data_IF_539707772271
#
_entry.id   IF_539707772271
#
_cell.length_a   1.000
_cell.length_b   1.000
_cell.length_c   1.000
_cell.angle_alpha   90.00
_cell.angle_beta   90.00
_cell.angle_gamma   90.00
#
_symmetry.space_group_name_H-M   'P 1'
#
loop_
_entity.id
_entity.type
_entity.pdbx_description
1 polymer ?
#
# COMPACT_ATOMS: atom_id res chain seq x y z
N UNK A 1 -5.30 0.47 -34.02
CA UNK A 1 -5.26 0.19 -33.15
C UNK A 1 -5.02 1.00 -31.83
N UNK A 2 -5.38 2.41 -31.26
CA UNK A 2 -4.68 3.00 -30.20
C UNK A 2 -4.79 1.75 -28.94
N UNK A 3 -4.20 1.66 -28.43
CA UNK A 3 -3.92 0.27 -27.21
C UNK A 3 -4.42 1.91 -26.52
N UNK A 4 -5.37 2.02 -25.53
CA UNK A 4 -5.76 3.27 -24.76
C UNK A 4 -4.64 2.56 -23.22
N UNK A 5 -3.59 2.96 -22.56
CA UNK A 5 -2.93 2.73 -21.74
C UNK A 5 -3.87 2.75 -20.45
N UNK A 6 -4.37 2.02 -19.87
CA UNK A 6 -5.82 2.28 -18.71
C UNK A 6 -4.37 2.73 -17.64
N UNK A 7 -3.94 3.59 -16.69
CA UNK A 7 -3.40 3.83 -15.43
C UNK A 7 -4.06 3.27 -14.27
N UNK A 8 -3.56 2.22 -13.45
CA UNK A 8 -3.91 2.02 -12.26
C UNK A 8 -3.47 2.63 -11.48
N UNK A 9 -4.00 2.78 -10.16
CA UNK A 9 -3.20 3.81 -8.94
C UNK A 9 -3.07 2.56 -7.46
N UNK A 10 -2.36 3.01 -6.82
CA UNK A 10 -1.91 2.17 -5.37
C UNK A 10 -2.26 3.67 -4.72
N UNK A 11 -3.09 3.12 -3.72
CA UNK A 11 -3.79 3.85 -2.58
C UNK A 11 -3.03 4.07 -1.49
N UNK A 12 -2.94 4.80 -0.26
CA UNK A 12 -2.22 4.88 0.49
C UNK A 12 -4.06 5.15 1.77
N UNK A 13 -4.41 3.84 2.37
CA UNK A 13 -5.83 4.09 3.11
C UNK A 13 -5.47 4.73 4.40
N UNK A 14 -6.11 6.03 4.21
CA UNK A 14 -6.50 7.21 5.36
C UNK A 14 -7.82 7.53 5.26
N UNK A 15 -8.64 7.74 6.33
CA UNK A 15 -9.79 8.62 6.55
C UNK A 15 -9.51 9.73 6.00
N UNK A 16 -10.26 10.20 4.53
CA UNK A 16 -10.36 12.05 4.70
C UNK A 16 -8.55 12.54 4.75
N UNK A 17 -8.15 12.69 3.42
CA UNK A 17 -7.68 14.05 3.02
C UNK A 17 -6.09 13.53 2.18
N UNK A 18 -5.93 13.87 0.58
CA UNK A 18 -4.98 13.77 -0.15
C UNK A 18 -4.33 12.29 0.15
N UNK A 19 -4.87 11.24 -0.73
CA UNK A 19 -4.74 9.82 -0.34
C UNK A 19 -3.47 9.96 -1.83
N UNK A 20 -2.27 10.13 -0.89
CA UNK A 20 -1.04 9.74 -2.16
C UNK A 20 -1.05 7.96 -3.71
N UNK A 21 -1.27 8.87 -4.45
CA UNK A 21 -1.38 7.79 -5.45
C UNK A 21 -0.47 7.40 -5.94
N UNK A 22 -0.21 6.21 -7.01
CA UNK A 22 0.84 6.08 -7.60
C UNK A 22 0.21 5.56 -8.73
N UNK A 23 0.67 5.96 -10.46
CA UNK A 23 -0.09 5.50 -11.36
C UNK A 23 0.67 4.08 -11.78
N UNK A 24 0.25 3.37 -11.99
CA UNK A 24 0.64 1.47 -12.54
C UNK A 24 0.23 0.98 -13.52
N UNK A 25 0.82 0.69 -14.48
CA UNK A 25 -0.12 -0.04 -15.77
C UNK A 25 -0.52 -1.38 -14.91
N UNK A 26 -1.31 -1.84 -15.97
CA UNK A 26 -2.04 -3.13 -15.82
C UNK A 26 -1.01 -4.50 -15.22
N UNK A 27 0.21 -4.18 -16.81
CA UNK A 27 1.50 -5.27 -16.63
C UNK A 27 2.30 -5.30 -15.34
N UNK A 28 2.60 -4.31 -14.39
CA UNK A 28 3.25 -4.01 -13.45
C UNK A 28 2.58 -4.39 -11.91
N UNK A 29 1.07 -4.01 -12.41
CA UNK A 29 0.17 -4.59 -11.46
C UNK A 29 0.07 -6.57 -11.15
N UNK A 30 -0.15 -6.81 -12.90
CA UNK A 30 0.10 -8.34 -12.64
C UNK A 30 1.54 -8.66 -12.46
N UNK A 31 2.39 -8.04 -12.46
CA UNK A 31 3.50 -8.38 -11.75
C UNK A 31 4.13 -8.33 -10.87
N UNK A 32 4.84 -6.99 -10.77
CA UNK A 32 5.24 -6.19 -9.50
C UNK A 32 4.52 -5.84 -8.92
N UNK A 33 3.50 -5.34 -8.80
CA UNK A 33 2.31 -4.78 -8.06
C UNK A 33 1.38 -5.61 -7.28
N UNK A 34 1.90 -7.34 -7.59
CA UNK A 34 0.57 -7.84 -7.50
C UNK A 34 0.28 -7.76 -5.95
N UNK A 35 -0.73 -8.40 -5.26
CA UNK A 35 -1.25 -9.04 -3.98
C UNK A 35 0.07 -9.29 -3.01
N UNK A 36 0.27 -8.53 -2.22
CA UNK A 36 1.47 -8.91 -1.07
C UNK A 36 2.55 -8.42 -1.84
N UNK A 37 2.48 -7.82 -2.61
CA UNK A 37 3.72 -7.50 -3.39
C UNK A 37 4.42 -5.91 -2.54
N UNK A 38 5.51 -5.92 -2.30
CA UNK A 38 5.91 -4.46 -1.56
C UNK A 38 6.46 -3.56 -2.82
N UNK A 39 6.21 -2.01 -2.73
CA UNK A 39 6.08 -1.30 -3.74
C UNK A 39 6.69 -0.11 -3.11
N UNK A 40 7.50 0.30 -3.95
CA UNK A 40 7.93 1.99 -3.43
C UNK A 40 6.86 2.94 -3.59
N UNK A 41 6.44 3.53 -2.49
CA UNK A 41 5.71 4.74 -2.52
C UNK A 41 6.64 6.22 -2.80
N UNK A 42 5.90 7.40 -2.57
CA UNK A 42 6.49 8.58 -2.88
C UNK A 42 7.73 8.26 -1.61
N UNK A 43 7.14 8.58 -0.24
CA UNK A 43 7.82 8.61 0.83
C UNK A 43 8.01 7.14 1.60
N UNK A 44 7.78 6.04 1.54
CA UNK A 44 7.49 5.08 2.06
C UNK A 44 7.15 3.77 0.98
N UNK A 45 7.77 2.31 1.71
CA UNK A 45 7.40 1.16 1.43
C UNK A 45 5.96 0.76 1.60
N UNK A 46 5.18 0.05 0.43
CA UNK A 46 3.67 -0.32 0.34
C UNK A 46 3.70 -1.46 0.20
N UNK A 47 3.12 -2.27 1.15
CA UNK A 47 2.33 -3.22 0.62
C UNK A 47 0.76 -3.53 -0.23
N UNK A 48 0.64 -4.15 -1.26
CA UNK A 48 -0.50 -4.23 -2.05
C UNK A 48 -1.42 -5.16 -0.98
N UNK A 49 -2.71 -4.61 -1.10
CA UNK A 49 -3.76 -5.17 -0.12
C UNK A 49 -3.63 -6.48 -0.46
N UNK A 50 -4.90 -7.36 -0.14
CA UNK A 50 -5.60 -8.54 -0.47
C UNK A 50 -6.79 -7.98 -1.65
N UNK A 51 -6.92 -8.60 -2.46
CA UNK A 51 -8.32 -8.38 -3.49
C UNK A 51 -9.69 -8.32 -2.65
N UNK A 52 -9.72 -8.85 -1.28
CA UNK A 52 -10.75 -8.66 -0.62
C UNK A 52 -11.25 -7.73 -0.31
N UNK A 53 -10.37 -6.34 -0.39
CA UNK A 53 -10.18 -5.34 -0.01
C UNK A 53 -10.48 -4.59 -0.63
N UNK A 54 -10.31 -4.73 -1.75
CA UNK A 54 -10.59 -4.14 -2.87
C UNK A 54 -12.22 -3.86 -3.54
N UNK A 55 -12.66 -2.85 -2.93
CA UNK A 55 -13.99 -2.51 -2.80
C UNK A 55 -14.36 -0.84 -2.76
N UNK A 56 -15.03 -1.13 -3.82
CA UNK A 56 -15.57 1.19 -4.01
C UNK A 56 -16.16 1.49 -2.68
N UNK A 57 -16.33 2.52 -2.70
CA UNK A 57 -17.10 3.70 -1.70
C UNK A 57 -18.35 2.62 -0.70
N UNK A 58 -18.96 1.84 -1.43
CA UNK A 58 -20.26 0.80 -0.61
C UNK A 58 -19.68 -0.02 -0.40
N UNK A 59 -18.58 -0.65 -0.67
CA UNK A 59 -18.09 -1.85 0.33
C UNK A 59 -18.31 -3.07 -0.36
N UNK A 60 -18.91 -2.54 -2.17
CA UNK A 60 -18.64 -3.98 -3.14
C UNK A 60 -17.28 -4.49 -3.49
N UNK A 61 -17.04 -5.27 -4.17
CA UNK A 61 -15.74 -5.35 -5.31
C UNK A 61 -15.47 -4.38 -5.98
N UNK A 62 -14.48 -3.45 -6.36
CA UNK A 62 -14.07 -2.79 -6.85
C UNK A 62 -13.95 -3.26 -8.81
N UNK A 63 -13.66 -2.39 -9.67
CA UNK A 63 -13.51 -2.88 -10.68
C UNK A 63 -14.82 -3.30 -11.14
N UNK A 64 -14.52 -3.56 -12.92
CA UNK A 64 -15.78 -3.64 -14.06
C UNK A 64 -15.73 -5.06 -14.39
N UNK A 65 -17.20 -6.05 -14.19
CA UNK A 65 -16.97 -7.36 -14.55
C UNK A 65 -16.47 -7.53 -15.91
N UNK A 66 -15.76 -8.81 -16.08
CA UNK A 66 -15.07 -8.92 -17.34
C UNK A 66 -16.14 -9.68 -17.80
N UNK A 67 -16.58 -9.31 -19.65
CA UNK A 67 -17.53 -10.17 -20.14
C UNK A 67 -16.87 -11.24 -21.02
N UNK A 68 -18.02 -11.92 -21.26
CA UNK A 68 -17.50 -13.32 -22.19
C UNK A 68 -16.59 -14.15 -21.49
N UNK A 69 -16.69 -14.57 -20.28
CA UNK A 69 -15.42 -15.44 -19.68
C UNK A 69 -16.25 -16.09 -19.17
N UNK A 70 -17.10 -16.92 -19.56
CA UNK A 70 -17.54 -18.58 -18.79
C UNK A 70 -17.30 -19.48 -18.94
N UNK A 71 -16.64 -19.71 -20.20
CA UNK A 71 -15.47 -20.87 -20.69
C UNK A 71 -14.49 -20.67 -19.78
N UNK A 72 -13.66 -19.95 -19.75
CA UNK A 72 -12.85 -19.36 -18.45
C UNK A 72 -13.11 -20.05 -17.27
N UNK A 73 -14.09 -19.19 -16.29
CA UNK A 73 -14.54 -19.35 -15.51
C UNK A 73 -14.95 -20.91 -15.34
N UNK A 74 -15.78 -21.85 -16.03
CA UNK A 74 -15.58 -23.35 -15.83
C UNK A 74 -14.57 -23.90 -16.58
N UNK A 75 -13.09 -23.55 -17.36
CA UNK A 75 -12.30 -24.69 -17.39
C UNK A 75 -11.20 -24.08 -16.36
N UNK A 76 -11.44 -22.95 -15.00
CA UNK A 76 -10.93 -22.85 -13.79
C UNK A 76 -11.67 -23.67 -12.86
N UNK A 77 -12.55 -24.21 -13.29
CA UNK A 77 -13.95 -24.20 -12.11
C UNK A 77 -14.06 -23.34 -10.58
N UNK A 78 -14.05 -22.24 -10.91
CA UNK A 78 -14.32 -21.16 -10.16
C UNK A 78 -15.99 -20.51 -10.65
N UNK A 79 -17.07 -20.42 -9.69
CA UNK A 79 -18.12 -19.31 -9.83
C UNK A 79 -17.68 -18.36 -9.43
N UNK A 80 -17.05 -17.37 -8.86
CA UNK A 80 -16.62 -16.23 -8.46
C UNK A 80 -16.56 -15.23 -10.27
N UNK A 81 -17.50 -14.63 -9.60
CA UNK A 81 -17.29 -13.00 -11.16
C UNK A 81 -15.41 -12.85 -11.31
N UNK A 82 -15.45 -12.17 -12.19
CA UNK A 82 -14.09 -11.87 -13.02
C UNK A 82 -14.36 -10.79 -12.86
N UNK A 83 -13.41 -9.69 -12.57
CA UNK A 83 -13.19 -8.52 -12.62
C UNK A 83 -12.03 -7.93 -12.89
N UNK A 84 -11.96 -6.79 -13.61
CA UNK A 84 -10.84 -5.77 -13.70
C UNK A 84 -10.49 -5.19 -12.66
N UNK A 85 -9.06 -5.29 -12.37
CA UNK A 85 -8.80 -4.24 -11.15
C UNK A 85 -9.03 -3.24 -11.28
N UNK A 86 -9.53 -2.31 -10.21
CA UNK A 86 -9.82 -1.14 -10.04
C UNK A 86 -9.02 -0.19 -10.70
N UNK A 87 -9.48 0.61 -11.85
CA UNK A 87 -9.04 1.76 -12.57
C UNK A 87 -9.43 3.40 -12.42
N UNK A 88 -7.94 4.04 -11.46
CA UNK A 88 -8.19 5.09 -11.50
C UNK A 88 -7.43 5.96 -12.44
N UNK A 89 -7.91 7.07 -12.99
CA UNK A 89 -8.33 8.18 -14.08
C UNK A 89 -6.86 9.80 -13.36
N UNK A 90 -5.91 9.95 -13.35
CA UNK A 90 -5.09 10.98 -13.15
C UNK A 90 -5.50 11.78 -14.13
N UNK A 91 -6.07 13.29 -13.35
CA UNK A 91 -6.70 14.45 -14.08
C UNK A 91 -5.35 15.11 -14.28
N UNK A 92 -5.71 16.37 -15.11
CA UNK A 92 -4.51 17.03 -15.56
C UNK A 92 -4.52 18.25 -14.56
N UNK A 93 -5.17 18.13 -13.41
CA UNK A 93 -4.61 18.96 -11.85
C UNK A 93 -3.83 18.20 -11.20
N UNK A 94 -3.33 17.30 -11.72
CA UNK A 94 -2.45 16.17 -10.16
C UNK A 94 -3.91 15.22 -9.53
N UNK A 95 -4.92 15.58 -9.67
CA UNK A 95 -6.09 14.81 -9.00
C UNK A 95 -6.15 13.59 -9.38
N UNK A 96 -6.41 12.71 -8.47
CA UNK A 96 -6.93 10.80 -8.64
C UNK A 96 -8.57 10.75 -8.82
N UNK A 97 -9.00 10.28 -9.60
CA UNK A 97 -10.49 10.15 -9.84
C UNK A 97 -10.92 8.69 -9.83
N UNK A 98 -11.55 8.44 -9.04
CA UNK A 98 -12.22 6.72 -9.34
C UNK A 98 -11.62 5.89 -8.46
N UNK A 99 -11.62 4.39 -8.43
CA UNK A 99 -10.98 3.70 -7.52
C UNK A 99 -9.41 3.15 -8.02
N UNK A 100 -8.96 3.23 -6.74
CA UNK A 100 -7.49 2.89 -6.55
C UNK A 100 -7.41 1.05 -5.69
N UNK A 101 -6.67 0.67 -6.15
CA UNK A 101 -6.14 -0.52 -5.75
C UNK A 101 -5.34 -0.23 -4.93
N UNK A 102 -5.76 -0.96 -3.05
CA UNK A 102 -5.89 -0.28 -1.90
C UNK A 102 -3.77 -0.88 -1.71
N UNK A 103 -3.37 -0.11 -0.74
CA UNK A 103 -2.04 -0.64 -0.32
C UNK A 103 -2.14 0.25 1.34
N UNK A 104 -1.17 -0.54 2.02
CA UNK A 104 -0.63 -0.18 3.29
C UNK A 104 0.57 -0.12 3.37
N UNK A 105 1.17 0.80 4.48
CA UNK A 105 2.84 1.21 4.82
C UNK A 105 3.70 -0.31 5.01
N UNK A 106 4.34 -1.21 4.84
CA UNK A 106 4.82 -1.87 4.90
C UNK A 106 6.39 -1.84 5.18
N UNK A 107 7.47 -2.65 5.92
CA UNK A 107 7.25 -2.68 6.75
C UNK A 107 7.01 -1.02 7.75
N UNK A 108 6.01 -2.13 9.28
CA UNK A 108 5.61 -0.79 10.16
C UNK A 108 6.70 0.01 11.03
N UNK A 109 7.54 -1.10 11.08
CA UNK A 109 8.74 0.39 11.59
C UNK A 109 9.50 1.42 11.17
N UNK A 110 9.55 1.97 12.24
CA UNK A 110 10.47 3.46 11.41
C UNK A 110 11.37 3.79 12.52
N UNK A 111 12.57 4.16 12.25
CA UNK A 111 13.85 4.44 12.62
C UNK A 111 14.28 5.92 12.71
N UNK A 112 14.36 6.27 14.38
CA UNK A 112 14.88 8.18 14.19
C UNK A 112 16.46 7.78 14.08
N UNK A 113 16.78 8.33 12.58
CA UNK A 113 18.35 8.43 12.31
C UNK A 113 19.23 9.21 12.91
N UNK A 114 18.76 10.10 14.26
CA UNK A 114 19.64 10.71 14.88
C UNK A 114 19.63 9.78 16.29
N UNK A 115 18.44 9.58 17.05
CA UNK A 115 19.06 8.53 18.34
C UNK A 115 19.20 6.84 18.22
N UNK A 116 18.38 6.87 16.90
CA UNK A 116 18.41 5.14 16.72
C UNK A 116 16.85 4.29 16.85
N UNK A 117 16.35 5.08 18.33
CA UNK A 117 15.14 4.99 18.31
C UNK A 117 14.02 4.20 17.33
N UNK A 118 13.70 2.92 17.59
CA UNK A 118 12.48 2.31 16.75
C UNK A 118 11.07 2.38 17.40
N UNK A 119 10.23 3.07 16.20
CA UNK A 119 9.03 3.16 16.75
C UNK A 119 7.63 2.41 15.74
N UNK A 120 6.72 1.69 16.46
CA UNK A 120 6.15 0.88 15.41
C UNK A 120 4.84 1.53 15.04
N UNK A 121 4.34 1.91 13.95
CA UNK A 121 3.50 2.34 13.21
C UNK A 121 3.24 4.18 13.86
N UNK A 122 4.15 4.72 14.05
CA UNK A 122 4.56 6.08 14.37
C UNK A 122 3.20 6.96 13.48
N UNK A 123 2.75 7.01 12.15
CA UNK A 123 1.58 7.34 11.68
C UNK A 123 -0.01 7.14 12.50
N UNK A 124 0.27 6.45 13.05
CA UNK A 124 -1.37 5.95 13.80
C UNK A 124 -1.98 7.10 14.16
N UNK A 125 -2.95 7.90 14.04
CA UNK A 125 -3.41 8.89 14.61
C UNK A 125 -3.04 10.31 13.92
N UNK A 126 -1.95 10.21 12.96
CA UNK A 126 -1.40 11.08 12.43
C UNK A 126 -2.39 12.08 11.43
N UNK A 127 -2.28 13.34 11.01
CA UNK A 127 -3.02 13.42 9.71
C UNK A 127 -1.99 12.69 8.53
N UNK A 128 -2.93 12.55 7.17
CA UNK A 128 -2.15 11.90 6.11
C UNK A 128 -1.39 12.61 5.36
N UNK A 129 -0.76 13.61 5.96
CA UNK A 129 0.31 14.56 4.82
C UNK A 129 0.94 15.06 5.63
N UNK A 130 1.28 14.47 7.25
CA UNK A 130 2.27 14.45 8.55
C UNK A 130 2.90 13.43 8.52
N UNK A 131 3.91 13.96 8.01
CA UNK A 131 5.58 12.77 8.58
C UNK A 131 5.73 12.91 9.83
N UNK A 132 5.85 11.72 10.60
CA UNK A 132 5.66 10.92 11.79
C UNK A 132 7.39 11.18 12.09
N UNK A 133 7.85 12.26 13.41
CA UNK A 133 8.84 12.28 13.95
C UNK A 133 9.11 11.58 15.39
N UNK A 134 10.34 11.55 15.70
CA UNK A 134 11.01 11.20 16.94
C UNK A 134 10.07 11.33 17.95
N UNK A 135 10.01 10.51 18.65
CA UNK A 135 8.87 10.31 19.82
C UNK A 135 9.86 10.24 21.65
N UNK A 136 11.21 10.30 21.10
CA UNK A 136 12.22 10.59 22.77
C UNK A 136 11.44 11.69 23.13
N UNK A 137 11.49 11.16 24.43
CA UNK A 137 11.09 12.12 25.80
C UNK A 137 12.50 12.72 26.04
N UNK A 138 13.54 12.61 26.15
CA UNK A 138 14.60 12.81 26.78
C UNK A 138 15.02 13.42 25.86
N UNK A 139 15.20 14.66 26.00
CA UNK A 139 15.79 15.84 25.11
C UNK A 139 17.85 15.62 24.99
N UNK A 140 18.07 15.18 25.56
CA UNK A 140 19.63 14.58 26.05
C UNK A 140 20.07 13.47 24.26
N UNK A 141 18.75 12.75 24.44
CA UNK A 141 18.99 11.31 23.94
C UNK A 141 18.46 12.13 22.12
N UNK A 142 17.46 12.59 21.97
CA UNK A 142 16.99 13.32 20.44
C UNK A 142 16.94 14.93 20.42
N UNK A 143 17.10 15.50 20.68
CA UNK A 143 17.47 17.12 20.66
C UNK A 143 16.40 17.55 19.61
N UNK A 144 16.94 16.72 18.44
CA UNK A 144 15.97 17.79 17.07
C UNK A 144 14.79 16.94 16.23
N UNK A 145 14.22 15.93 17.26
CA UNK A 145 13.14 15.20 16.72
C UNK A 145 13.31 15.28 15.11
N UNK A 146 13.94 14.55 14.57
CA UNK A 146 13.88 14.42 13.16
C UNK A 146 12.69 13.74 12.81
N UNK A 147 12.47 13.88 11.36
CA UNK A 147 11.50 12.90 10.85
C UNK A 147 11.81 11.50 10.74
N UNK A 148 11.34 10.66 10.92
CA UNK A 148 11.61 9.21 11.30
C UNK A 148 11.76 8.32 9.50
N UNK A 149 12.57 7.33 9.46
CA UNK A 149 13.18 6.81 8.15
C UNK A 149 12.52 5.29 8.65
N UNK A 150 11.64 4.85 7.62
CA UNK A 150 11.13 3.59 7.44
C UNK A 150 12.34 2.56 7.16
N UNK A 151 12.07 1.76 8.65
CA UNK A 151 13.10 0.47 8.63
C UNK A 151 13.14 -0.29 7.96
N UNK A 152 13.23 -1.40 6.35
CA UNK A 152 13.12 -2.00 5.65
C UNK A 152 13.23 -3.11 5.97
N UNK A 153 12.95 -3.79 6.77
CA UNK A 153 13.58 -5.22 7.60
C UNK A 153 11.96 -5.20 7.47
N UNK A 154 12.07 -7.00 6.85
CA UNK A 154 10.97 -7.76 6.89
C UNK A 154 10.63 -9.12 7.14
N UNK A 155 9.94 -10.07 7.80
CA UNK A 155 10.56 -11.66 7.79
C UNK A 155 9.46 -12.01 7.17
N UNK A 156 10.19 -13.18 6.02
CA UNK A 156 9.51 -13.53 5.05
C UNK A 156 10.03 -15.22 5.16
N UNK A 157 8.28 -16.07 5.41
CA UNK A 157 8.48 -17.57 5.72
C UNK A 157 8.92 -17.75 3.96
N UNK A 158 8.66 -19.57 4.00
CA UNK A 158 8.79 -20.18 2.70
C UNK A 158 7.61 -19.97 1.68
N UNK A 159 6.44 -19.91 2.78
CA UNK A 159 5.69 -20.19 2.44
C UNK A 159 4.82 -18.81 1.49
N UNK A 160 5.31 -17.49 1.80
CA UNK A 160 5.54 -16.25 1.19
C UNK A 160 5.05 -15.39 1.86
N UNK A 161 4.35 -15.90 3.14
CA UNK A 161 3.90 -15.12 4.64
C UNK A 161 4.94 -13.62 4.96
N UNK A 162 4.74 -12.98 5.05
CA UNK A 162 5.32 -11.64 5.33
C UNK A 162 4.76 -10.50 6.64
N UNK A 163 5.53 -10.57 7.87
CA UNK A 163 5.64 -9.77 8.87
C UNK A 163 6.90 -8.86 9.17
N UNK A 164 6.50 -8.37 10.02
CA UNK A 164 7.33 -6.90 10.54
C UNK A 164 8.41 -7.76 11.58
N UNK A 165 9.47 -7.57 11.97
CA UNK A 165 10.05 -8.05 12.66
C UNK A 165 10.25 -7.55 14.03
N UNK A 166 9.63 -8.73 14.95
CA UNK A 166 9.66 -8.46 16.43
C UNK A 166 10.97 -7.61 16.94
N UNK A 167 11.14 -6.56 17.00
CA UNK A 167 12.22 -5.92 17.34
C UNK A 167 12.17 -6.02 18.95
N UNK A 168 10.90 -5.69 19.70
CA UNK A 168 11.27 -5.83 21.04
C UNK A 168 11.17 -6.99 21.60
N UNK A 169 10.99 -8.29 21.07
CA UNK A 169 10.96 -9.89 21.15
C UNK A 169 13.08 -9.63 21.17
N UNK A 170 12.99 -9.56 20.21
CA UNK A 170 14.98 -9.71 19.50
C UNK A 170 15.69 -9.06 20.59
N UNK A 171 15.81 -7.50 21.46
CA UNK A 171 16.24 -6.84 21.82
C UNK A 171 16.13 -7.53 23.78
N UNK A 172 15.31 -8.53 23.72
CA UNK A 172 15.05 -8.65 25.42
C UNK A 172 15.90 -10.59 25.34
#
# INVERSE_FOLDING_TARGET
VHAQCRKYSLAKTTMNKKTESIPVRLSHLLRHCSVGAIVRGPDYLMTVKDIREWTDKSGKPAGEPIRYVDGVRSALGIDQELREPPVAKALDTGRVEGECVPAQRFPSWMRCPSCGLLHYKPWRGLPADEKPRCQESDPKKCKNKPRLEQAPWALIHVDGHMADVPWHFLAH
#
